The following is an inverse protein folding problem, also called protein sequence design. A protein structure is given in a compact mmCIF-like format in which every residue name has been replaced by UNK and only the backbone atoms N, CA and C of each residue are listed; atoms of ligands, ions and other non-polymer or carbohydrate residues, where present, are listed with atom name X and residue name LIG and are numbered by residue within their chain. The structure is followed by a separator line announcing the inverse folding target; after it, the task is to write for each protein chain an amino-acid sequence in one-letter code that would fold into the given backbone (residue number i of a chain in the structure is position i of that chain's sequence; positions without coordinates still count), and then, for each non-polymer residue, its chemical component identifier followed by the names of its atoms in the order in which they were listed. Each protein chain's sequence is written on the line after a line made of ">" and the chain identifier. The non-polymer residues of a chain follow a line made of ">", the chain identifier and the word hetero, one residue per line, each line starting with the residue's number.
data_IF_442786191257
#
_entry.id   IF_442786191257
#
_cell.length_a   1.000
_cell.length_b   1.000
_cell.length_c   1.000
_cell.angle_alpha   90.00
_cell.angle_beta   90.00
_cell.angle_gamma   90.00
#
_symmetry.space_group_name_H-M   'P 1'
#
loop_
_entity.id
_entity.type
_entity.pdbx_description
1 polymer ?
#
# COMPACT_ATOMS: atom_id res chain seq x y z
N UNK A 1 -12.85 -32.67 -35.44
CA UNK A 1 -12.08 -34.32 -34.94
C UNK A 1 -12.53 -33.79 -33.18
N UNK A 2 -12.17 -32.95 -32.08
CA UNK A 2 -12.66 -32.92 -30.89
C UNK A 2 -14.21 -32.69 -30.37
N UNK A 3 -15.00 -32.69 -31.51
CA UNK A 3 -16.40 -32.03 -31.14
C UNK A 3 -17.19 -32.69 -31.63
N UNK A 4 -16.80 -34.03 -32.81
CA UNK A 4 -17.38 -34.27 -33.72
C UNK A 4 -17.30 -35.64 -34.02
N UNK A 5 -15.83 -36.40 -33.27
CA UNK A 5 -16.12 -37.61 -32.98
C UNK A 5 -15.25 -38.31 -34.67
N UNK A 6 -14.90 -37.61 -35.43
CA UNK A 6 -14.47 -38.23 -36.79
C UNK A 6 -13.07 -38.30 -36.77
N UNK A 7 -12.44 -39.31 -37.47
CA UNK A 7 -11.38 -39.25 -37.17
C UNK A 7 -10.47 -38.59 -38.37
N UNK A 8 -9.82 -37.62 -38.02
CA UNK A 8 -9.09 -37.20 -39.44
C UNK A 8 -7.60 -37.58 -38.74
N UNK A 9 -6.77 -37.37 -39.79
CA UNK A 9 -5.06 -38.02 -40.03
C UNK A 9 -4.89 -35.95 -39.96
N UNK A 10 -4.06 -35.81 -39.15
CA UNK A 10 -3.00 -34.47 -39.02
C UNK A 10 -1.65 -35.00 -38.83
N UNK A 11 -0.59 -33.75 -39.24
CA UNK A 11 0.67 -34.28 -39.38
C UNK A 11 1.10 -33.54 -37.82
N UNK A 12 2.29 -34.00 -37.73
CA UNK A 12 2.67 -33.76 -36.20
C UNK A 12 2.93 -32.20 -35.88
N UNK A 13 3.37 -31.20 -36.95
CA UNK A 13 3.10 -29.96 -36.71
C UNK A 13 1.90 -29.45 -36.49
N UNK A 14 0.49 -29.80 -37.50
CA UNK A 14 -0.46 -29.67 -37.07
C UNK A 14 -1.42 -29.66 -35.37
N UNK A 15 -0.61 -30.92 -35.45
CA UNK A 15 -0.72 -30.94 -33.81
C UNK A 15 -0.18 -30.39 -32.86
N UNK A 16 1.09 -30.20 -33.05
CA UNK A 16 1.72 -29.15 -31.86
C UNK A 16 1.33 -28.05 -32.33
N UNK A 17 0.54 -27.23 -32.92
CA UNK A 17 0.08 -25.78 -33.11
C UNK A 17 -1.73 -25.90 -32.71
N UNK A 18 -2.59 -26.77 -32.86
CA UNK A 18 -3.50 -27.18 -32.57
C UNK A 18 -3.51 -26.95 -30.70
N UNK A 19 -2.40 -27.92 -30.45
CA UNK A 19 -2.15 -28.54 -28.39
C UNK A 19 -1.57 -26.56 -28.32
N UNK A 20 -0.57 -26.03 -28.79
CA UNK A 20 -0.08 -25.16 -28.31
C UNK A 20 -1.16 -23.92 -28.09
N UNK A 21 -2.37 -23.87 -29.24
CA UNK A 21 -3.36 -23.08 -29.38
C UNK A 21 -4.03 -22.84 -28.28
N UNK A 22 -4.66 -24.11 -27.90
CA UNK A 22 -5.35 -24.31 -26.79
C UNK A 22 -4.68 -24.24 -25.65
N UNK A 23 -3.32 -23.99 -25.11
CA UNK A 23 -2.68 -24.38 -23.86
C UNK A 23 -2.95 -22.41 -24.00
N UNK A 24 -2.38 -22.07 -25.11
CA UNK A 24 -2.83 -20.15 -24.94
C UNK A 24 -3.73 -19.80 -24.77
N UNK A 25 -5.25 -20.50 -24.86
CA UNK A 25 -6.23 -19.75 -24.89
C UNK A 25 -6.70 -20.69 -23.63
N UNK A 26 -5.84 -20.94 -22.45
CA UNK A 26 -6.21 -21.53 -21.55
C UNK A 26 -7.64 -22.77 -21.20
N UNK A 27 -8.06 -23.61 -22.80
CA UNK A 27 -8.58 -24.91 -22.88
C UNK A 27 -7.77 -26.16 -22.57
N UNK A 28 -7.15 -25.67 -21.42
CA UNK A 28 -6.33 -27.62 -21.23
C UNK A 28 -7.19 -28.82 -21.36
N UNK A 29 -8.45 -28.79 -20.60
CA UNK A 29 -9.01 -30.15 -21.61
C UNK A 29 -8.90 -30.78 -22.97
N UNK A 30 -8.87 -29.31 -24.07
CA UNK A 30 -8.76 -29.73 -25.52
C UNK A 30 -7.60 -30.34 -25.65
N UNK A 31 -6.65 -29.20 -25.28
CA UNK A 31 -4.75 -29.54 -25.75
C UNK A 31 -4.53 -31.06 -24.95
N UNK A 32 -5.47 -31.29 -24.10
CA UNK A 32 -5.06 -33.00 -23.61
C UNK A 32 -5.23 -33.63 -24.52
N UNK A 33 -6.78 -33.15 -24.96
CA UNK A 33 -7.49 -34.61 -25.89
C UNK A 33 -6.38 -34.69 -27.37
N UNK A 34 -6.41 -33.43 -27.75
CA UNK A 34 -5.27 -32.99 -29.30
C UNK A 34 -3.64 -33.86 -28.73
N UNK A 35 -3.62 -34.17 -27.43
CA UNK A 35 -2.27 -34.69 -27.07
C UNK A 35 -2.27 -36.11 -27.49
N UNK A 36 -3.22 -36.50 -26.61
CA UNK A 36 -3.96 -38.10 -26.92
C UNK A 36 -3.96 -38.41 -28.44
N UNK A 37 -5.22 -37.59 -29.14
CA UNK A 37 -5.14 -38.51 -30.18
C UNK A 37 -3.87 -37.74 -31.09
N UNK A 38 -2.55 -37.22 -31.21
CA UNK A 38 -1.67 -36.75 -31.77
C UNK A 38 -0.49 -38.19 -31.10
N UNK A 39 -0.44 -38.66 -30.07
CA UNK A 39 0.29 -39.70 -29.74
C UNK A 39 -0.51 -41.06 -30.19
N UNK A 40 -1.52 -41.30 -30.02
CA UNK A 40 -2.12 -42.21 -30.99
C UNK A 40 -2.06 -42.10 -32.56
N UNK A 41 -1.51 -41.09 -33.36
CA UNK A 41 -1.05 -41.31 -34.88
C UNK A 41 0.41 -41.24 -34.99
N UNK A 42 0.89 -40.41 -33.81
CA UNK A 42 2.46 -39.90 -33.82
C UNK A 42 2.82 -40.77 -32.63
N UNK A 43 3.22 -41.54 -32.05
CA UNK A 43 3.41 -42.33 -31.01
C UNK A 43 4.82 -42.00 -30.17
N UNK A 44 5.83 -42.22 -31.52
CA UNK A 44 6.90 -41.83 -31.71
C UNK A 44 7.70 -40.50 -31.12
N UNK A 45 6.82 -39.40 -31.42
CA UNK A 45 6.97 -38.24 -31.31
C UNK A 45 7.45 -37.89 -29.51
N UNK A 46 8.73 -36.74 -29.65
CA UNK A 46 8.99 -36.16 -28.57
C UNK A 46 8.27 -34.87 -28.23
N UNK A 47 8.22 -34.27 -29.28
CA UNK A 47 7.42 -33.21 -29.03
C UNK A 47 6.10 -32.93 -28.01
N UNK A 48 5.30 -33.99 -29.14
CA UNK A 48 3.94 -33.78 -28.02
C UNK A 48 4.31 -35.16 -26.90
N UNK A 49 5.32 -35.54 -26.66
CA UNK A 49 5.10 -36.46 -25.45
C UNK A 49 5.77 -35.12 -24.36
N UNK A 50 6.84 -34.26 -25.06
CA UNK A 50 7.07 -33.02 -24.01
C UNK A 50 5.58 -31.98 -23.89
N UNK A 51 5.02 -31.54 -24.63
CA UNK A 51 3.79 -31.25 -24.67
C UNK A 51 2.65 -31.87 -23.55
N UNK A 52 2.56 -33.28 -23.60
CA UNK A 52 1.98 -33.67 -22.38
C UNK A 52 2.85 -33.88 -21.26
N UNK A 53 3.62 -33.75 -21.04
CA UNK A 53 4.18 -33.69 -19.85
C UNK A 53 3.93 -32.00 -19.13
N UNK A 54 4.54 -31.01 -19.89
CA UNK A 54 4.42 -29.65 -19.67
C UNK A 54 2.45 -29.60 -19.50
N UNK A 55 1.31 -30.28 -19.74
CA UNK A 55 -0.12 -30.26 -19.50
C UNK A 55 0.20 -31.07 -18.13
N UNK A 56 0.79 -32.05 -17.65
CA UNK A 56 0.89 -32.65 -16.60
C UNK A 56 1.51 -31.64 -15.73
N UNK A 57 2.40 -30.95 -15.87
CA UNK A 57 2.91 -30.07 -14.71
C UNK A 57 2.07 -28.89 -14.49
N UNK A 58 1.40 -28.49 -15.32
CA UNK A 58 0.16 -27.46 -15.31
C UNK A 58 -0.65 -28.06 -14.76
N UNK A 59 -1.40 -29.10 -14.36
CA UNK A 59 -1.88 -29.53 -13.55
C UNK A 59 -1.76 -30.32 -12.33
N UNK A 60 -0.01 -30.01 -11.88
CA UNK A 60 0.24 -30.34 -10.76
C UNK A 60 0.59 -31.89 -10.68
N UNK A 61 0.42 -32.31 -11.70
CA UNK A 61 0.60 -33.72 -11.74
C UNK A 61 2.33 -34.57 -11.73
N UNK A 62 2.85 -33.70 -10.71
CA UNK A 62 4.41 -33.95 -10.97
C UNK A 62 5.32 -35.37 -10.60
N UNK A 63 4.33 -36.25 -9.95
CA UNK A 63 4.75 -37.48 -10.57
C UNK A 63 4.55 -38.41 -11.52
N UNK A 64 3.65 -37.86 -12.59
CA UNK A 64 3.36 -38.15 -13.72
C UNK A 64 4.37 -37.66 -14.90
N UNK A 65 4.40 -36.48 -14.59
CA UNK A 65 5.68 -35.60 -15.20
C UNK A 65 6.91 -36.08 -15.54
N UNK A 66 7.20 -36.27 -14.01
CA UNK A 66 8.44 -37.04 -13.94
C UNK A 66 8.92 -38.46 -14.71
N UNK A 67 8.15 -39.44 -14.25
CA UNK A 67 7.90 -40.44 -14.96
C UNK A 67 8.13 -40.40 -16.19
N UNK A 68 7.04 -39.41 -17.11
CA UNK A 68 7.23 -39.34 -18.90
C UNK A 68 8.45 -38.57 -19.02
N UNK A 69 8.88 -37.68 -18.51
CA UNK A 69 10.14 -37.09 -18.64
C UNK A 69 11.51 -38.29 -18.64
N UNK A 70 11.43 -39.00 -17.34
CA UNK A 70 13.03 -40.22 -17.86
C UNK A 70 12.29 -40.93 -18.88
N UNK A 71 11.17 -40.98 -19.58
CA UNK A 71 11.46 -42.02 -20.43
C UNK A 71 11.80 -40.93 -22.16
N UNK A 72 11.20 -39.68 -22.25
CA UNK A 72 12.08 -38.64 -22.79
C UNK A 72 13.30 -38.58 -22.55
N UNK A 73 13.91 -38.30 -21.43
CA UNK A 73 15.39 -38.28 -21.62
C UNK A 73 16.00 -39.78 -21.81
N UNK A 74 16.17 -40.76 -21.51
CA UNK A 74 16.20 -41.93 -22.48
C UNK A 74 16.50 -42.11 -23.64
N UNK A 75 15.44 -41.43 -24.78
CA UNK A 75 15.73 -41.25 -25.75
C UNK A 75 16.58 -39.92 -26.32
N UNK A 76 16.17 -39.27 -25.37
CA UNK A 76 17.51 -37.56 -25.94
C UNK A 76 17.65 -37.10 -25.30
N UNK A 77 18.89 -37.54 -24.62
CA UNK A 77 19.61 -37.23 -23.49
C UNK A 77 20.39 -35.44 -23.34
N UNK A 78 20.58 -34.92 -24.81
CA UNK A 78 20.55 -33.83 -24.68
C UNK A 78 19.71 -33.01 -25.30
N UNK A 79 18.30 -33.10 -25.06
CA UNK A 79 17.90 -32.29 -25.94
C UNK A 79 16.76 -31.26 -24.58
N UNK A 80 17.25 -29.66 -24.79
CA UNK A 80 17.38 -28.44 -23.83
C UNK A 80 16.08 -28.52 -23.16
N UNK A 81 14.65 -28.71 -24.18
CA UNK A 81 13.57 -29.23 -23.52
C UNK A 81 13.20 -30.20 -22.75
N UNK A 82 14.35 -30.96 -22.26
CA UNK A 82 14.04 -32.10 -21.52
C UNK A 82 14.42 -31.59 -19.84
N UNK A 83 15.51 -30.83 -20.06
CA UNK A 83 16.28 -29.78 -18.74
C UNK A 83 14.98 -28.92 -18.17
N UNK A 84 14.30 -28.01 -19.29
CA UNK A 84 13.89 -27.26 -19.28
C UNK A 84 12.63 -27.85 -18.16
N UNK A 85 11.82 -28.73 -19.03
CA UNK A 85 10.70 -29.51 -17.86
C UNK A 85 11.64 -30.15 -16.84
N UNK A 86 12.51 -30.74 -16.19
CA UNK A 86 13.13 -31.05 -15.28
C UNK A 86 12.92 -29.90 -14.18
N UNK A 87 13.79 -28.82 -14.67
CA UNK A 87 13.67 -27.52 -14.15
C UNK A 87 12.71 -26.70 -13.41
N UNK A 88 11.06 -27.01 -14.18
CA UNK A 88 9.66 -26.34 -13.84
C UNK A 88 8.81 -27.77 -12.94
N UNK A 89 9.60 -28.57 -13.28
CA UNK A 89 8.97 -29.64 -12.13
C UNK A 89 9.91 -29.67 -10.79
N UNK A 90 11.08 -29.49 -10.69
CA UNK A 90 11.84 -29.05 -9.54
C UNK A 90 11.60 -27.75 -8.92
N UNK A 91 11.12 -26.81 -9.61
CA UNK A 91 10.89 -25.35 -8.94
C UNK A 91 9.61 -25.96 -8.53
N UNK A 92 8.37 -26.01 -9.12
CA UNK A 92 7.46 -26.59 -8.50
C UNK A 92 7.29 -27.48 -7.03
N UNK A 93 8.25 -27.62 -6.80
CA UNK A 93 8.55 -28.69 -5.37
C UNK A 93 9.62 -27.63 -4.32
N UNK A 94 9.92 -26.39 -5.01
CA UNK A 94 10.55 -25.55 -3.80
C UNK A 94 12.07 -25.25 -4.34
N UNK A 95 12.45 -26.66 -5.05
CA UNK A 95 13.79 -26.64 -5.39
C UNK A 95 14.46 -25.80 -6.54
N UNK A 96 14.74 -24.47 -5.78
CA UNK A 96 15.30 -23.38 -6.67
C UNK A 96 16.46 -23.30 -7.27
N UNK A 97 17.13 -23.95 -6.61
CA UNK A 97 18.87 -24.37 -7.05
C UNK A 97 18.50 -25.58 -8.26
N UNK A 98 18.02 -26.56 -7.69
CA UNK A 98 17.94 -28.13 -9.08
C UNK A 98 17.59 -27.59 -9.81
N UNK A 99 16.12 -26.17 -10.07
CA UNK A 99 16.25 -25.93 -11.08
C UNK A 99 17.17 -25.10 -12.31
N UNK A 100 17.51 -24.21 -11.34
CA UNK A 100 18.56 -23.47 -11.95
C UNK A 100 19.56 -24.03 -12.60
N UNK A 101 20.35 -25.22 -11.75
CA UNK A 101 21.36 -26.52 -12.05
C UNK A 101 20.91 -26.82 -13.78
N UNK A 102 19.28 -27.15 -13.62
CA UNK A 102 18.87 -27.80 -14.71
C UNK A 102 18.56 -26.87 -16.33
N UNK A 103 18.61 -25.21 -15.63
CA UNK A 103 18.38 -24.16 -16.56
C UNK A 103 19.87 -23.82 -17.16
N UNK A 104 20.86 -23.64 -16.55
CA UNK A 104 21.96 -23.98 -16.95
C UNK A 104 22.50 -25.14 -17.85
N UNK A 105 21.86 -26.18 -17.85
CA UNK A 105 22.58 -27.42 -18.28
C UNK A 105 21.91 -27.08 -20.27
N UNK A 106 19.95 -26.41 -19.75
CA UNK A 106 19.47 -26.22 -21.26
C UNK A 106 20.03 -25.31 -21.86
N UNK A 107 20.53 -23.83 -21.29
CA UNK A 107 21.24 -22.76 -21.75
C UNK A 107 22.72 -23.28 -22.57
N UNK A 108 23.13 -24.31 -22.39
CA UNK A 108 24.39 -24.94 -23.17
C UNK A 108 24.29 -25.70 -24.63
N UNK A 109 22.63 -26.22 -24.65
CA UNK A 109 21.98 -27.02 -25.43
C UNK A 109 21.77 -26.38 -26.58
N UNK A 110 20.98 -25.05 -26.77
CA UNK A 110 20.11 -23.99 -27.08
C UNK A 110 20.79 -23.12 -27.71
N UNK A 111 20.22 -22.45 -29.10
CA UNK A 111 20.83 -21.18 -29.34
C UNK A 111 19.68 -20.24 -29.15
N UNK A 112 18.41 -21.08 -28.87
CA UNK A 112 17.51 -20.05 -28.28
C UNK A 112 17.37 -20.04 -27.15
N UNK A 113 17.74 -18.62 -26.40
CA UNK A 113 17.98 -18.76 -25.21
C UNK A 113 16.61 -18.22 -24.05
N UNK A 114 16.03 -16.97 -24.86
CA UNK A 114 15.05 -15.76 -23.97
C UNK A 114 14.54 -16.64 -23.31
N UNK A 115 13.95 -17.81 -22.76
CA UNK A 115 12.76 -18.29 -22.60
C UNK A 115 13.44 -18.86 -21.33
N UNK A 116 14.91 -19.25 -21.59
CA UNK A 116 15.57 -20.12 -20.41
C UNK A 116 16.29 -18.94 -19.52
N UNK A 117 16.42 -17.67 -20.30
CA UNK A 117 17.11 -16.57 -19.31
C UNK A 117 15.76 -15.71 -18.22
N UNK A 118 14.41 -15.92 -18.64
CA UNK A 118 13.27 -15.46 -18.06
C UNK A 118 13.25 -16.58 -17.34
N UNK A 119 13.24 -17.70 -17.69
CA UNK A 119 13.16 -18.84 -15.99
C UNK A 119 14.05 -18.89 -15.07
N UNK A 120 15.96 -18.27 -15.11
CA UNK A 120 16.66 -18.46 -14.77
C UNK A 120 16.27 -16.97 -13.62
N UNK A 121 15.77 -16.15 -14.25
CA UNK A 121 15.80 -14.34 -13.48
C UNK A 121 14.63 -15.10 -12.67
N UNK A 122 13.68 -15.83 -12.80
CA UNK A 122 12.27 -16.18 -12.31
C UNK A 122 12.76 -16.87 -10.82
N UNK A 123 13.98 -17.97 -11.09
CA UNK A 123 14.21 -19.00 -10.22
C UNK A 123 15.41 -18.24 -9.11
N UNK A 124 16.04 -17.29 -10.18
CA UNK A 124 17.31 -16.34 -8.81
C UNK A 124 16.48 -15.71 -8.03
N UNK A 125 14.46 -14.51 -8.56
CA UNK A 125 13.54 -14.23 -7.76
C UNK A 125 13.40 -14.78 -6.68
N UNK A 126 13.26 -15.83 -6.77
CA UNK A 126 12.55 -17.31 -5.45
C UNK A 126 13.64 -17.58 -4.57
N UNK A 127 15.03 -17.09 -4.59
CA UNK A 127 16.07 -17.29 -4.03
C UNK A 127 16.48 -15.57 -3.07
N UNK A 128 16.06 -14.93 -3.52
CA UNK A 128 16.63 -13.53 -3.18
C UNK A 128 17.24 -12.83 -3.90
N UNK A 129 18.07 -13.92 -4.94
CA UNK A 129 19.32 -13.37 -5.93
C UNK A 129 18.58 -12.03 -6.64
N UNK A 130 18.81 -11.50 -6.36
CA UNK A 130 18.77 -9.84 -7.54
C UNK A 130 19.32 -9.67 -8.33
N UNK A 131 20.74 -10.02 -7.74
CA UNK A 131 22.07 -10.01 -8.87
C UNK A 131 21.80 -10.68 -10.10
N UNK A 132 21.95 -11.83 -10.14
CA UNK A 132 21.92 -13.10 -10.78
C UNK A 132 20.29 -13.02 -11.78
N UNK A 133 19.27 -12.61 -10.86
CA UNK A 133 18.28 -12.53 -11.46
C UNK A 133 18.34 -11.56 -12.62
N UNK A 134 18.46 -10.13 -12.17
CA UNK A 134 19.08 -8.88 -13.01
C UNK A 134 19.55 -9.49 -14.31
N UNK A 135 20.96 -9.87 -13.81
CA UNK A 135 21.71 -10.47 -14.94
C UNK A 135 20.88 -10.97 -16.05
N UNK A 136 20.25 -12.25 -15.92
CA UNK A 136 19.24 -13.00 -16.88
C UNK A 136 18.33 -12.06 -17.28
N UNK A 137 17.34 -11.11 -16.98
CA UNK A 137 16.51 -10.45 -17.60
C UNK A 137 16.66 -9.08 -18.38
N UNK A 138 18.58 -9.00 -17.82
CA UNK A 138 19.05 -7.90 -18.69
C UNK A 138 19.76 -8.58 -20.06
N UNK A 139 19.94 -9.86 -20.12
CA UNK A 139 19.97 -10.70 -21.38
C UNK A 139 18.86 -10.70 -22.18
N UNK A 140 17.86 -11.24 -21.53
CA UNK A 140 16.12 -10.72 -22.61
C UNK A 140 15.99 -9.41 -23.10
N UNK A 141 16.52 -8.83 -21.90
CA UNK A 141 15.95 -6.86 -22.67
C UNK A 141 16.98 -7.24 -24.04
N UNK A 142 18.23 -7.39 -23.88
CA UNK A 142 19.43 -6.96 -25.03
C UNK A 142 18.80 -8.13 -26.10
N UNK A 143 18.26 -8.99 -25.87
CA UNK A 143 17.68 -9.95 -27.08
C UNK A 143 16.52 -9.22 -27.97
N UNK A 144 15.59 -8.45 -27.20
CA UNK A 144 14.43 -8.58 -27.58
C UNK A 144 14.58 -6.88 -26.79
N UNK A 145 14.42 -5.73 -27.38
CA UNK A 145 14.42 -4.63 -27.22
C UNK A 145 13.14 -4.09 -26.57
N UNK A 146 11.93 -4.99 -26.97
CA UNK A 146 10.55 -4.72 -26.60
C UNK A 146 10.18 -5.58 -25.77
N UNK A 147 11.26 -6.40 -25.05
CA UNK A 147 10.29 -7.20 -23.99
C UNK A 147 10.40 -6.39 -22.36
N UNK A 148 9.54 -5.47 -22.41
CA UNK A 148 8.85 -4.83 -21.42
C UNK A 148 8.75 -5.65 -20.13
N UNK A 149 8.35 -6.71 -19.85
CA UNK A 149 8.38 -7.56 -18.70
C UNK A 149 9.71 -7.58 -18.11
N UNK A 150 10.52 -8.13 -19.39
CA UNK A 150 11.97 -8.21 -18.45
C UNK A 150 12.41 -7.07 -18.23
N UNK A 151 12.37 -5.95 -18.93
CA UNK A 151 12.64 -4.52 -18.56
C UNK A 151 12.31 -4.17 -17.12
N UNK A 152 10.86 -4.64 -16.66
CA UNK A 152 10.23 -4.56 -15.54
C UNK A 152 10.80 -5.12 -14.38
N UNK A 153 10.98 -6.61 -14.69
CA UNK A 153 12.43 -7.18 -13.48
C UNK A 153 12.99 -6.59 -13.39
N UNK A 154 14.31 -6.49 -14.32
CA UNK A 154 15.26 -5.33 -14.37
C UNK A 154 15.22 -4.48 -13.04
N UNK A 155 14.07 -3.48 -13.16
CA UNK A 155 13.85 -2.43 -12.38
C UNK A 155 13.66 -2.81 -10.94
N UNK A 156 12.87 -4.16 -10.58
CA UNK A 156 12.36 -4.27 -9.69
C UNK A 156 13.18 -5.39 -8.65
N UNK A 157 14.32 -5.92 -9.86
CA UNK A 157 15.49 -6.36 -9.05
C UNK A 157 16.71 -5.22 -8.46
N UNK A 158 16.92 -3.77 -9.08
CA UNK A 158 17.32 -2.77 -8.68
C UNK A 158 16.81 -2.49 -7.23
N UNK A 159 14.93 -1.91 -7.30
CA UNK A 159 14.29 -1.86 -6.18
C UNK A 159 14.62 -2.31 -4.96
N UNK A 160 14.79 -3.40 -5.01
CA UNK A 160 15.09 -4.94 -3.75
C UNK A 160 16.24 -4.89 -3.24
N UNK A 161 17.08 -3.87 -4.08
CA UNK A 161 18.47 -3.78 -3.70
C UNK A 161 18.66 -2.41 -3.25
N UNK A 162 17.94 -1.54 -3.36
CA UNK A 162 18.02 -0.36 -2.68
C UNK A 162 18.83 0.70 -3.87
N UNK A 163 19.27 -0.01 -5.12
CA UNK A 163 20.28 0.43 -6.11
C UNK A 163 19.72 1.33 -7.12
N UNK A 164 18.68 2.60 -6.42
CA UNK A 164 18.01 3.40 -7.54
C UNK A 164 18.75 4.31 -8.65
N UNK A 165 20.07 4.94 -8.43
CA UNK A 165 20.85 5.18 -9.06
C UNK A 165 21.41 4.37 -10.61
N UNK A 166 21.89 3.03 -10.08
CA UNK A 166 21.99 2.20 -10.57
C UNK A 166 21.23 2.14 -11.69
N UNK A 167 19.86 1.70 -11.19
CA UNK A 167 18.63 1.58 -12.33
C UNK A 167 18.41 2.76 -13.04
N UNK A 168 18.54 4.15 -12.84
CA UNK A 168 18.83 5.59 -13.92
C UNK A 168 19.61 4.72 -14.89
N UNK A 169 20.81 4.52 -14.36
CA UNK A 169 22.05 4.54 -15.11
C UNK A 169 21.88 3.15 -16.36
N UNK A 170 21.09 2.22 -15.90
CA UNK A 170 20.39 1.18 -16.69
C UNK A 170 19.96 1.87 -17.76
N UNK A 171 18.70 2.27 -17.15
CA UNK A 171 17.78 2.74 -18.20
C UNK A 171 17.97 3.90 -18.85
N UNK A 172 19.03 4.94 -18.61
CA UNK A 172 19.53 5.87 -19.50
C UNK A 172 20.00 5.12 -20.82
N UNK A 173 21.09 4.05 -20.69
CA UNK A 173 21.39 2.82 -21.70
C UNK A 173 19.91 2.64 -22.44
N UNK A 174 19.57 2.44 -21.93
CA UNK A 174 18.41 1.58 -22.69
C UNK A 174 17.52 2.65 -23.37
N UNK A 175 17.05 3.95 -23.04
CA UNK A 175 16.40 5.04 -24.08
C UNK A 175 17.89 5.46 -25.18
N UNK A 176 18.92 5.42 -24.53
CA UNK A 176 19.87 5.58 -26.43
C UNK A 176 19.53 4.67 -26.72
N UNK A 177 19.29 3.85 -26.41
CA UNK A 177 19.13 2.55 -28.10
C UNK A 177 17.21 2.35 -28.54
N UNK A 178 16.29 2.59 -27.75
CA UNK A 178 14.50 2.85 -28.04
C UNK A 178 14.52 4.45 -27.10
N UNK A 179 14.76 5.09 -27.53
CA UNK A 179 14.22 6.75 -26.74
C UNK A 179 12.81 7.36 -27.47
N UNK A 180 11.78 6.45 -27.39
CA UNK A 180 10.38 6.45 -27.86
C UNK A 180 9.61 5.01 -26.78
N UNK A 181 10.51 4.38 -25.70
CA UNK A 181 10.17 3.80 -25.12
C UNK A 181 8.77 4.93 -23.97
N UNK A 182 7.90 4.89 -23.71
CA UNK A 182 7.10 5.36 -22.35
C UNK A 182 7.35 4.68 -20.88
N UNK A 183 7.49 3.20 -21.34
CA UNK A 183 7.75 2.51 -20.11
C UNK A 183 9.06 3.03 -19.27
N UNK A 184 9.89 3.31 -19.71
CA UNK A 184 11.39 3.24 -19.21
C UNK A 184 11.27 4.98 -18.72
N UNK A 185 11.22 5.36 -19.90
CA UNK A 185 10.97 6.68 -18.90
C UNK A 185 10.40 7.43 -17.77
N UNK A 186 9.27 6.21 -17.81
CA UNK A 186 8.10 6.49 -16.66
C UNK A 186 8.52 5.73 -15.60
N UNK A 187 9.51 4.66 -15.25
CA UNK A 187 10.41 4.27 -14.42
C UNK A 187 11.73 4.96 -14.22
N UNK A 188 12.06 5.58 -15.45
CA UNK A 188 13.04 6.43 -14.51
C UNK A 188 12.82 7.89 -13.29
N UNK A 189 11.21 7.82 -14.34
CA UNK A 189 10.39 9.28 -13.50
C UNK A 189 10.61 8.35 -12.15
N UNK A 190 10.12 7.35 -11.63
CA UNK A 190 9.83 6.05 -10.95
C UNK A 190 11.28 6.21 -9.27
N UNK A 191 12.39 5.94 -10.27
CA UNK A 191 13.22 5.64 -9.70
C UNK A 191 14.05 7.49 -9.05
N UNK A 192 13.49 8.08 -9.79
CA UNK A 192 14.20 9.94 -9.03
C UNK A 192 13.08 10.46 -8.34
N UNK A 193 12.00 9.65 -8.14
CA UNK A 193 10.87 10.03 -7.35
C UNK A 193 11.63 9.32 -5.68
N UNK A 194 11.92 8.25 -5.75
CA UNK A 194 12.53 7.76 -4.40
C UNK A 194 13.25 8.53 -4.11
N UNK A 195 14.15 9.14 -5.42
CA UNK A 195 15.29 9.43 -4.44
C UNK A 195 15.35 11.39 -4.07
N UNK A 196 13.72 11.41 -4.07
CA UNK A 196 12.89 12.74 -3.82
C UNK A 196 13.47 14.07 -5.02
N UNK A 197 13.82 13.62 -5.91
CA UNK A 197 14.75 14.50 -7.14
C UNK A 197 13.58 14.41 -8.03
N UNK A 198 12.31 15.70 -7.31
CA UNK A 198 10.98 15.85 -8.27
C UNK A 198 11.24 16.36 -9.60
N UNK A 199 12.10 17.06 -9.66
CA UNK A 199 12.43 18.18 -11.04
C UNK A 199 12.77 17.24 -12.12
N UNK A 200 13.86 15.98 -11.78
CA UNK A 200 14.00 15.06 -12.57
C UNK A 200 12.91 14.13 -12.63
N UNK A 201 12.46 13.81 -11.76
CA UNK A 201 11.59 12.92 -12.04
C UNK A 201 9.99 13.42 -12.85
N UNK A 202 9.65 14.69 -12.83
CA UNK A 202 8.83 15.21 -13.53
C UNK A 202 8.91 15.50 -15.22
N UNK A 203 10.01 15.80 -15.21
CA UNK A 203 10.98 15.91 -16.64
C UNK A 203 10.90 14.42 -17.46
N UNK A 204 11.19 13.23 -16.65
CA UNK A 204 11.26 11.55 -16.97
C UNK A 204 9.82 11.57 -17.20
N UNK A 205 8.69 12.02 -16.32
CA UNK A 205 7.49 11.39 -16.61
C UNK A 205 6.68 12.84 -17.88
N UNK A 206 7.25 14.16 -17.99
CA UNK A 206 7.18 14.61 -18.98
C UNK A 206 7.06 13.58 -20.54
N UNK A 207 8.20 13.20 -20.91
CA UNK A 207 8.62 12.22 -21.96
C UNK A 207 7.88 11.19 -22.28
N UNK A 208 7.37 10.65 -20.68
CA UNK A 208 6.58 9.52 -20.92
C UNK A 208 5.03 10.07 -21.46
N UNK A 209 4.66 11.04 -21.32
CA UNK A 209 3.12 11.09 -21.78
C UNK A 209 3.03 12.00 -23.28
N UNK A 210 4.71 12.89 -23.41
CA UNK A 210 4.44 12.77 -25.09
C UNK A 210 4.66 12.02 -25.80
N UNK A 211 5.13 10.57 -25.23
CA UNK A 211 5.83 9.37 -26.02
C UNK A 211 4.29 8.54 -26.55
N UNK A 212 3.27 8.47 -25.12
CA UNK A 212 2.03 8.14 -25.28
C UNK A 212 1.14 8.75 -24.36
N UNK A 213 0.33 9.71 -25.46
CA UNK A 213 -0.81 10.65 -24.72
C UNK A 213 -1.85 10.23 -23.89
N UNK A 214 -1.73 8.39 -24.13
CA UNK A 214 -2.89 7.62 -23.63
C UNK A 214 -2.22 6.81 -22.31
N UNK A 215 -1.12 7.04 -22.13
CA UNK A 215 -0.25 6.19 -20.79
C UNK A 215 -0.72 7.18 -19.55
N UNK A 216 -1.91 6.23 -19.21
CA UNK A 216 -2.43 7.17 -17.61
C UNK A 216 -1.43 6.76 -16.18
N UNK A 217 -0.72 5.62 -16.22
CA UNK A 217 0.76 5.31 -15.55
C UNK A 217 1.26 6.69 -15.28
N UNK A 218 1.79 7.56 -16.55
CA UNK A 218 2.63 8.23 -16.95
C UNK A 218 2.16 9.68 -16.14
N UNK A 219 1.01 10.17 -16.30
CA UNK A 219 -0.02 11.25 -16.11
C UNK A 219 -0.44 11.21 -14.41
N UNK A 220 -0.58 9.67 -13.69
CA UNK A 220 -0.97 9.34 -12.39
C UNK A 220 0.36 9.98 -11.71
N UNK A 221 1.47 9.36 -11.73
CA UNK A 221 2.58 9.88 -10.99
C UNK A 221 3.11 10.99 -11.24
N UNK A 222 2.82 11.63 -12.66
CA UNK A 222 3.07 13.23 -13.20
C UNK A 222 2.28 13.78 -11.83
N UNK A 223 1.32 13.86 -11.90
CA UNK A 223 0.41 14.87 -10.29
C UNK A 223 0.60 14.10 -9.23
N UNK A 224 0.90 13.11 -8.70
CA UNK A 224 1.71 12.86 -7.50
C UNK A 224 2.94 13.80 -7.34
N UNK A 225 4.07 13.86 -8.34
CA UNK A 225 5.03 14.58 -8.05
C UNK A 225 5.20 16.11 -8.23
N UNK A 226 3.49 16.69 -8.74
CA UNK A 226 3.09 17.87 -8.83
C UNK A 226 2.77 18.56 -7.85
N UNK A 227 2.58 17.36 -7.03
CA UNK A 227 1.83 17.24 -5.30
C UNK A 227 2.73 17.67 -4.63
N UNK A 228 3.85 16.88 -4.58
CA UNK A 228 5.15 16.81 -3.98
C UNK A 228 5.50 18.21 -4.33
N UNK A 229 5.78 18.45 -5.37
CA UNK A 229 6.35 20.06 -5.49
C UNK A 229 5.42 21.29 -5.42
N UNK A 230 4.13 21.30 -5.04
CA UNK A 230 3.12 21.83 -4.59
C UNK A 230 2.50 22.49 -4.96
N UNK A 231 2.70 22.28 -6.28
CA UNK A 231 1.73 22.81 -7.89
C UNK A 231 0.68 22.39 -8.13
N UNK A 232 -0.25 22.46 -7.03
CA UNK A 232 -1.32 21.49 -7.04
C UNK A 232 -2.42 21.99 -8.35
N UNK A 233 -2.32 22.49 -9.15
CA UNK A 233 -3.54 22.97 -10.28
C UNK A 233 -2.93 22.23 -11.09
N UNK A 234 -1.71 22.13 -11.68
CA UNK A 234 -1.06 21.37 -12.45
C UNK A 234 -1.68 19.44 -11.52
N UNK A 235 -1.30 19.26 -11.14
CA UNK A 235 -1.51 18.04 -10.09
C UNK A 235 -2.98 17.63 -10.45
N UNK A 236 -4.04 18.62 -10.26
CA UNK A 236 -4.99 18.63 -10.57
C UNK A 236 -5.47 18.38 -12.02
N UNK A 237 -4.84 18.89 -13.15
CA UNK A 237 -5.20 18.73 -14.58
C UNK A 237 -4.45 17.55 -14.79
N UNK A 238 -3.59 16.91 -14.38
CA UNK A 238 -3.21 16.01 -14.94
C UNK A 238 -3.90 14.52 -14.02
N UNK A 239 -4.45 14.91 -13.02
CA UNK A 239 -5.24 13.82 -12.46
C UNK A 239 -6.84 14.11 -13.38
N UNK A 240 -7.03 15.05 -14.02
CA UNK A 240 -8.26 14.90 -14.72
C UNK A 240 -8.22 14.01 -15.97
N UNK A 241 -7.30 14.14 -16.48
CA UNK A 241 -6.95 13.68 -18.18
C UNK A 241 -6.72 12.10 -17.60
N UNK A 242 -6.14 11.63 -16.32
CA UNK A 242 -6.62 10.07 -15.94
C UNK A 242 -7.95 9.48 -15.74
N UNK A 243 -8.87 10.59 -15.56
CA UNK A 243 -10.35 10.26 -15.72
C UNK A 243 -10.93 9.89 -16.92
N UNK A 244 -9.90 10.66 -17.68
CA UNK A 244 -11.12 10.97 -19.43
C UNK A 244 -10.32 9.78 -20.23
N UNK A 245 -9.26 9.44 -19.69
CA UNK A 245 -8.47 8.31 -20.39
C UNK A 245 -8.73 6.83 -19.72
N UNK A 246 -9.85 6.58 -18.37
CA UNK A 246 -9.96 5.70 -18.02
C UNK A 246 -11.11 5.75 -17.62
N UNK A 247 -11.36 4.66 -16.52
CA UNK A 247 -12.90 4.43 -15.94
C UNK A 247 -12.33 5.26 -14.28
N UNK A 248 -12.93 5.95 -13.64
CA UNK A 248 -13.05 7.36 -12.50
C UNK A 248 -12.44 5.91 -11.68
N UNK A 249 -12.01 6.65 -10.84
CA UNK A 249 -11.51 6.17 -10.07
C UNK A 249 -11.49 7.04 -8.37
N UNK A 250 -12.30 6.80 -7.55
CA UNK A 250 -12.18 7.09 -6.16
C UNK A 250 -10.67 7.58 -5.50
N UNK A 251 -10.38 6.94 -5.67
CA UNK A 251 -8.73 7.52 -5.49
C UNK A 251 -8.26 8.64 -6.34
N UNK A 252 -8.59 9.27 -7.61
CA UNK A 252 -7.80 10.24 -8.48
C UNK A 252 -9.13 11.70 -7.88
N UNK A 253 -10.33 10.89 -7.37
CA UNK A 253 -11.22 11.87 -6.65
C UNK A 253 -10.61 12.55 -5.87
N UNK A 254 -10.24 11.28 -4.82
CA UNK A 254 -9.84 12.08 -3.55
C UNK A 254 -8.65 12.67 -3.59
N UNK A 255 -7.29 12.31 -4.48
CA UNK A 255 -6.36 13.19 -4.31
C UNK A 255 -6.85 14.25 -5.16
N UNK A 256 -7.63 14.99 -6.23
CA UNK A 256 -8.20 16.35 -6.77
C UNK A 256 -8.34 16.81 -5.73
N UNK A 257 -9.41 16.46 -5.11
CA UNK A 257 -10.41 17.21 -3.84
C UNK A 257 -8.86 17.86 -2.47
N UNK A 258 -8.13 16.93 -2.08
CA UNK A 258 -6.92 16.82 -1.95
C UNK A 258 -6.16 18.01 -2.23
N UNK A 259 -5.73 18.14 -3.20
CA UNK A 259 -5.56 19.74 -4.07
C UNK A 259 -6.07 20.65 -3.59
N UNK A 260 -7.30 20.76 -3.80
CA UNK A 260 -8.10 21.89 -3.67
C UNK A 260 -8.38 21.99 -2.72
N UNK A 261 -8.03 21.28 -1.51
CA UNK A 261 -8.20 21.66 -0.16
C UNK A 261 -6.76 22.50 -0.17
N UNK A 262 -5.86 22.05 -0.28
CA UNK A 262 -4.40 22.97 -0.28
C UNK A 262 -4.38 24.14 -1.03
N UNK A 263 -5.32 23.98 -1.88
CA UNK A 263 -5.21 25.74 -2.22
C UNK A 263 -6.31 26.28 -2.57
N UNK A 264 -7.12 25.72 -0.48
CA UNK A 264 -7.87 26.62 -0.12
C UNK A 264 -9.44 26.46 -0.84
N UNK A 265 -9.86 25.74 -1.62
CA UNK A 265 -11.27 25.77 -2.09
C UNK A 265 -11.78 24.65 -1.67
N UNK A 266 -12.41 25.05 -0.63
CA UNK A 266 -13.01 23.82 0.69
C UNK A 266 -13.83 23.60 -0.44
N UNK A 267 -15.23 24.36 -1.06
CA UNK A 267 -16.00 23.94 -2.20
C UNK A 267 -15.48 23.10 -3.33
N UNK A 268 -15.00 23.25 -4.04
CA UNK A 268 -14.14 22.04 -4.95
C UNK A 268 -13.71 21.16 -4.20
N UNK A 269 -13.17 20.95 -3.47
CA UNK A 269 -12.92 19.92 -2.45
C UNK A 269 -14.69 19.17 -1.92
N UNK A 270 -15.16 19.42 -1.56
CA UNK A 270 -16.45 18.89 -1.39
C UNK A 270 -17.34 17.73 -2.51
N UNK A 271 -17.01 18.85 -3.58
CA UNK A 271 -17.76 18.18 -4.70
C UNK A 271 -16.85 17.04 -5.19
N UNK A 272 -15.25 17.00 -5.27
CA UNK A 272 -14.72 15.75 -5.51
C UNK A 272 -14.67 14.69 -4.52
N UNK A 273 -14.26 15.24 -3.14
CA UNK A 273 -14.64 14.09 -2.08
C UNK A 273 -16.03 13.32 -1.81
N UNK A 274 -17.01 13.98 -2.27
CA UNK A 274 -18.23 13.29 -2.48
C UNK A 274 -18.70 12.53 -4.19
N UNK A 275 -17.89 12.42 -5.02
CA UNK A 275 -17.47 11.86 -6.37
C UNK A 275 -16.64 10.47 -5.64
N UNK A 276 -15.80 10.96 -5.11
CA UNK A 276 -15.21 9.97 -4.65
C UNK A 276 -15.73 8.59 -4.04
N UNK A 277 -16.73 9.19 -2.62
CA UNK A 277 -17.57 8.35 -1.84
C UNK A 277 -18.90 7.93 -2.65
N UNK A 278 -19.09 8.47 -3.56
CA UNK A 278 -20.31 8.24 -4.84
C UNK A 278 -19.64 6.66 -5.35
N UNK A 279 -18.45 7.05 -5.70
CA UNK A 279 -18.09 5.47 -6.72
C UNK A 279 -17.17 4.76 -5.80
N UNK A 280 -16.46 5.01 -5.01
CA UNK A 280 -16.52 3.75 -3.47
C UNK A 280 -16.98 3.96 -2.29
N UNK A 281 -18.26 3.83 -2.23
CA UNK A 281 -18.95 4.28 -1.19
C UNK A 281 -18.45 3.16 0.27
N UNK A 282 -17.25 2.08 0.00
CA UNK A 282 -16.77 1.94 1.29
C UNK A 282 -15.48 2.26 1.49
N UNK A 283 -14.72 3.81 1.01
CA UNK A 283 -13.97 4.29 1.17
C UNK A 283 -13.98 5.12 2.43
N UNK A 284 -13.69 4.22 3.48
CA UNK A 284 -14.33 5.33 4.66
C UNK A 284 -13.48 6.48 4.77
N UNK A 285 -12.06 6.63 4.62
CA UNK A 285 -11.29 7.62 4.51
C UNK A 285 -11.80 8.71 3.55
N UNK A 286 -12.62 8.64 2.54
CA UNK A 286 -13.01 9.27 1.80
C UNK A 286 -14.23 10.04 3.06
N UNK A 287 -15.25 9.41 3.23
CA UNK A 287 -15.49 10.07 4.58
C UNK A 287 -15.51 10.99 5.54
N UNK A 288 -13.97 11.10 5.92
CA UNK A 288 -13.61 10.94 7.34
C UNK A 288 -12.92 12.65 6.20
N UNK A 289 -12.56 12.54 5.04
CA UNK A 289 -12.05 13.65 4.39
C UNK A 289 -13.44 15.40 4.45
N UNK A 290 -14.61 14.60 3.99
CA UNK A 290 -16.10 15.21 4.10
C UNK A 290 -15.99 15.98 5.60
N UNK A 291 -16.17 14.91 6.37
CA UNK A 291 -16.15 15.31 7.78
C UNK A 291 -14.98 16.47 8.55
N UNK A 292 -14.03 16.20 7.96
CA UNK A 292 -12.90 17.50 8.02
C UNK A 292 -13.21 18.90 7.45
N UNK A 293 -13.50 18.93 6.89
CA UNK A 293 -14.15 20.16 6.01
C UNK A 293 -15.14 20.52 6.70
N UNK A 294 -16.12 19.96 6.72
CA UNK A 294 -17.67 20.48 7.70
C UNK A 294 -17.22 20.37 9.22
N UNK A 295 -16.75 20.55 9.69
CA UNK A 295 -15.77 20.17 10.98
C UNK A 295 -15.94 21.50 11.19
N UNK A 296 -14.02 22.13 10.13
CA UNK A 296 -13.52 22.87 9.77
C UNK A 296 -14.49 24.29 9.83
N UNK A 297 -15.40 24.28 8.89
CA UNK A 297 -16.59 25.04 8.57
C UNK A 297 -17.63 25.41 9.92
N UNK A 298 -16.97 24.37 10.99
CA UNK A 298 -18.25 24.67 12.04
C UNK A 298 -19.31 23.70 11.88
N UNK A 299 -19.96 22.94 10.78
CA UNK A 299 -20.85 22.57 10.71
C UNK A 299 -20.74 21.33 11.46
N UNK A 300 -20.71 21.15 12.66
CA UNK A 300 -20.61 19.87 13.51
C UNK A 300 -21.81 18.69 13.02
N UNK A 301 -22.99 19.25 12.65
CA UNK A 301 -23.57 18.27 12.05
C UNK A 301 -23.70 17.38 11.12
N UNK A 302 -23.34 18.19 10.02
CA UNK A 302 -22.88 17.21 9.13
C UNK A 302 -21.73 16.96 8.77
N UNK A 303 -20.32 17.02 10.15
CA UNK A 303 -19.73 16.26 10.35
C UNK A 303 -20.19 15.49 10.91
N UNK A 304 -20.86 15.35 11.72
CA UNK A 304 -21.52 13.56 12.63
C UNK A 304 -22.18 13.33 11.56
N UNK A 305 -23.00 13.71 10.99
CA UNK A 305 -23.16 12.67 9.47
C UNK A 305 -22.23 12.11 9.15
N UNK A 306 -21.24 12.65 8.45
CA UNK A 306 -20.01 12.01 7.77
C UNK A 306 -19.08 11.05 8.43
N UNK A 307 -18.97 11.42 9.82
CA UNK A 307 -18.23 10.41 10.64
C UNK A 307 -18.83 9.67 10.87
N UNK A 308 -19.74 9.25 11.16
CA UNK A 308 -21.02 8.20 11.65
C UNK A 308 -20.80 7.13 10.29
N UNK A 309 -21.00 7.40 8.84
CA UNK A 309 -20.65 6.96 7.58
C UNK A 309 -19.11 6.18 7.81
N UNK A 310 -17.92 6.90 8.27
CA UNK A 310 -16.53 6.44 8.14
C UNK A 310 -16.96 5.31 8.95
N UNK A 311 -17.55 5.49 10.32
CA UNK A 311 -17.54 4.33 11.51
C UNK A 311 -18.17 3.38 11.45
N UNK A 312 -19.30 3.07 10.30
CA UNK A 312 -20.09 2.59 9.80
C UNK A 312 -19.44 1.29 8.92
N UNK A 313 -18.08 1.69 7.95
CA UNK A 313 -17.35 0.94 7.06
C UNK A 313 -16.34 0.50 7.71
N UNK A 314 -15.32 1.27 8.30
CA UNK A 314 -14.54 0.86 9.67
C UNK A 314 -14.81 1.14 10.66
N UNK A 315 -14.78 0.65 11.91
CA UNK A 315 -14.57 1.09 13.48
C UNK A 315 -13.63 0.22 14.28
N UNK A 316 -12.81 0.30 13.33
CA UNK A 316 -11.52 -0.13 13.95
C UNK A 316 -10.20 0.50 14.11
N UNK A 317 -10.47 1.95 13.35
CA UNK A 317 -9.35 3.06 13.31
C UNK A 317 -9.77 4.33 14.61
N UNK A 318 -8.80 3.94 15.47
CA UNK A 318 -8.91 5.51 16.41
C UNK A 318 -9.23 6.55 16.24
N UNK A 319 -8.60 7.08 14.86
CA UNK A 319 -9.23 8.29 14.25
C UNK A 319 -10.56 9.11 13.85
N UNK A 320 -10.72 7.54 13.33
CA UNK A 320 -12.63 7.97 13.18
C UNK A 320 -13.13 8.10 14.56
N UNK A 321 -12.86 7.35 15.63
CA UNK A 321 -13.20 7.24 16.98
C UNK A 321 -13.06 8.73 17.49
N UNK A 322 -11.70 9.13 17.44
CA UNK A 322 -11.48 10.60 18.04
C UNK A 322 -11.95 11.89 17.44
N UNK A 323 -12.59 11.63 16.16
CA UNK A 323 -12.77 12.70 15.83
C UNK A 323 -14.50 12.73 16.03
N UNK A 324 -15.22 11.43 16.05
CA UNK A 324 -16.45 11.58 16.33
C UNK A 324 -16.67 12.07 17.25
N UNK A 325 -15.84 12.06 18.89
CA UNK A 325 -15.73 12.47 19.90
C UNK A 325 -15.84 13.84 20.15
N UNK A 326 -14.89 14.16 19.09
CA UNK A 326 -14.79 15.87 19.37
C UNK A 326 -15.49 16.47 18.59
N UNK A 327 -16.42 16.10 17.46
CA UNK A 327 -17.46 16.41 16.75
C UNK A 327 -18.79 16.51 18.20
N UNK A 328 -19.10 15.19 18.52
CA UNK A 328 -20.06 14.82 20.20
C UNK A 328 -19.92 15.90 21.15
N UNK A 329 -18.88 16.14 21.56
CA UNK A 329 -18.02 17.78 21.96
C UNK A 329 -18.90 19.00 21.75
N UNK A 330 -18.44 19.51 20.74
CA UNK A 330 -18.77 20.70 20.29
C UNK A 330 -20.23 20.13 19.79
N UNK A 331 -21.17 19.51 19.86
CA UNK A 331 -22.47 18.81 20.10
C UNK A 331 -22.91 19.20 21.44
N UNK A 332 -22.47 18.91 22.50
CA UNK A 332 -22.73 18.57 23.60
C UNK A 332 -23.19 17.53 23.61
N UNK A 333 -22.92 16.74 23.15
CA UNK A 333 -23.57 15.22 23.43
C UNK A 333 -21.91 14.00 24.36
N UNK A 334 -22.16 15.20 25.29
CA UNK A 334 -21.21 14.53 26.11
C UNK A 334 -20.82 12.41 26.53
N UNK A 335 -22.33 12.04 26.71
CA UNK A 335 -22.19 11.09 26.55
C UNK A 335 -21.48 9.76 25.64
N UNK A 336 -21.89 10.22 24.63
CA UNK A 336 -21.00 9.87 23.09
C UNK A 336 -19.76 10.40 22.78
N UNK A 337 -19.83 11.47 23.59
CA UNK A 337 -17.91 11.91 23.17
C UNK A 337 -17.18 11.06 24.29
N UNK A 338 -17.88 10.60 25.31
CA UNK A 338 -16.80 9.64 26.38
C UNK A 338 -16.45 8.50 25.80
N UNK A 339 -17.81 7.43 25.66
CA UNK A 339 -17.75 6.72 24.66
C UNK A 339 -16.71 6.43 23.36
N UNK A 340 -16.53 7.35 22.70
CA UNK A 340 -16.25 7.30 21.88
C UNK A 340 -14.22 7.82 21.92
N UNK A 341 -14.09 8.51 23.12
CA UNK A 341 -12.72 8.54 23.39
C UNK A 341 -12.51 7.37 24.11
N UNK A 342 -13.21 6.52 24.82
CA UNK A 342 -13.03 4.88 25.21
C UNK A 342 -12.53 4.34 24.29
N UNK A 343 -13.41 4.27 23.37
CA UNK A 343 -13.13 3.51 22.18
C UNK A 343 -11.60 3.95 21.61
N UNK A 344 -11.28 5.13 21.47
CA UNK A 344 -9.63 5.08 21.02
C UNK A 344 -8.99 4.87 21.69
N UNK A 345 -9.09 4.93 23.37
CA UNK A 345 -8.40 4.24 24.12
C UNK A 345 -8.29 2.42 24.25
N UNK A 346 -9.16 2.13 24.10
CA UNK A 346 -9.03 0.66 23.45
C UNK A 346 -8.98 0.02 22.32
N UNK A 347 -8.58 1.00 20.97
CA UNK A 347 -8.31 0.23 20.12
C UNK A 347 -6.58 0.89 19.57
N UNK A 348 -6.20 1.30 21.29
CA UNK A 348 -5.09 1.58 21.34
C UNK A 348 -4.31 3.22 21.07
N UNK A 349 -4.90 4.13 21.25
CA UNK A 349 -4.61 5.69 21.08
C UNK A 349 -4.14 5.88 22.29
N UNK A 350 -2.51 5.98 22.25
CA UNK A 350 -2.14 6.63 23.17
C UNK A 350 -1.38 8.45 23.51
N UNK A 351 -1.98 9.42 22.65
CA UNK A 351 -1.94 9.84 22.14
C UNK A 351 -2.30 10.98 23.90
N UNK A 352 -1.59 11.99 24.44
CA UNK A 352 -1.92 12.42 25.54
C UNK A 352 -3.04 13.55 25.36
N UNK A 353 -3.45 14.02 24.35
CA UNK A 353 -4.58 14.34 23.79
C UNK A 353 -6.12 13.90 24.45
N UNK A 354 -5.67 13.00 23.72
CA UNK A 354 -7.20 11.75 24.04
C UNK A 354 -7.60 11.63 25.32
N UNK A 355 -6.70 10.89 25.90
CA UNK A 355 -6.87 11.41 28.19
C UNK A 355 -7.36 12.52 28.66
N UNK A 356 -6.50 13.34 27.91
CA UNK A 356 -6.77 14.67 28.36
C UNK A 356 -8.26 15.17 28.28
N UNK A 357 -8.77 15.30 27.23
CA UNK A 357 -10.40 15.26 26.64
C UNK A 357 -11.40 14.62 27.18
N UNK A 358 -10.69 13.25 27.42
CA UNK A 358 -11.58 12.46 28.05
C UNK A 358 -12.00 12.55 29.82
N UNK A 359 -10.69 12.67 30.56
CA UNK A 359 -10.58 13.64 31.85
C UNK A 359 -11.74 14.52 31.76
N UNK A 360 -11.15 15.39 30.93
CA UNK A 360 -12.05 17.21 31.01
C UNK A 360 -13.52 16.98 30.60
N UNK A 361 -14.11 16.22 29.91
CA UNK A 361 -15.60 15.72 29.90
C UNK A 361 -16.13 14.96 31.00
N UNK A 362 -15.38 14.18 31.41
CA UNK A 362 -15.37 13.67 32.85
C UNK A 362 -15.53 14.57 33.87
N UNK A 363 -14.69 15.23 33.88
CA UNK A 363 -14.58 16.29 35.11
C UNK A 363 -16.19 17.03 34.67
N UNK A 364 -16.13 17.68 33.47
CA UNK A 364 -17.47 18.65 33.57
C UNK A 364 -19.11 17.61 33.77
N UNK A 365 -18.76 16.59 33.63
CA UNK A 365 -20.34 15.91 34.20
C UNK A 365 -20.13 15.39 35.13
N UNK A 366 -19.66 15.63 36.19
CA UNK A 366 -18.82 15.44 37.25
C UNK A 366 -18.61 13.73 37.89
N UNK A 367 -18.47 13.23 36.75
CA UNK A 367 -17.88 11.91 36.71
C UNK A 367 -16.36 11.78 37.36
N UNK A 368 -16.20 11.91 38.54
CA UNK A 368 -14.71 12.35 39.01
C UNK A 368 -13.96 11.21 39.24
N UNK A 369 -14.83 10.22 39.65
CA UNK A 369 -13.65 9.31 39.98
C UNK A 369 -13.43 8.33 38.80
N UNK A 370 -14.21 8.54 37.65
CA UNK A 370 -13.80 7.88 36.35
C UNK A 370 -12.53 9.06 35.83
N UNK A 371 -13.05 10.37 35.80
CA UNK A 371 -11.72 10.83 35.67
C UNK A 371 -10.47 10.61 36.15
N UNK A 372 -10.37 10.31 37.05
CA UNK A 372 -9.00 10.18 38.03
C UNK A 372 -8.58 8.95 37.42
N UNK A 373 -9.39 7.89 37.43
CA UNK A 373 -9.27 6.10 36.82
C UNK A 373 -8.51 6.68 35.77
N UNK A 374 -8.79 7.34 34.50
CA UNK A 374 -8.45 7.69 33.36
C UNK A 374 -7.11 8.21 33.34
N UNK A 375 -7.15 9.66 34.43
CA UNK A 375 -5.74 10.14 34.63
C UNK A 375 -4.56 9.59 34.89
N UNK A 376 -4.80 8.35 36.21
CA UNK A 376 -3.90 7.77 36.78
C UNK A 376 -3.62 6.81 35.36
N UNK A 377 -3.97 6.40 34.69
CA UNK A 377 -3.77 5.89 32.67
C UNK A 377 -2.63 6.44 32.28
N UNK A 378 -3.29 7.34 32.05
CA UNK A 378 -1.99 8.37 31.24
C UNK A 378 -1.12 8.77 31.95
N UNK A 379 -1.11 9.00 33.67
CA UNK A 379 0.63 9.11 33.59
C UNK A 379 1.50 8.06 33.67
N UNK A 380 0.74 6.81 33.76
CA UNK A 380 2.05 5.89 33.64
C UNK A 380 2.80 5.41 32.19
N UNK A 381 2.16 6.27 31.10
CA UNK A 381 2.44 6.91 29.37
C UNK A 381 3.23 7.72 29.57
N UNK A 382 2.76 8.75 30.39
CA UNK A 382 3.08 10.30 30.23
C UNK A 382 3.30 10.96 31.52
N UNK A 383 4.68 10.82 31.69
CA UNK A 383 5.47 11.35 32.71
C UNK A 383 5.79 12.98 33.07
N UNK A 384 5.83 13.38 33.63
CA UNK A 384 6.11 14.78 33.64
C UNK A 384 5.41 15.39 33.00
N UNK A 385 4.17 15.64 33.01
CA UNK A 385 3.51 16.70 32.08
C UNK A 385 2.67 17.25 33.06
N UNK A 386 2.78 18.76 33.18
CA UNK A 386 1.85 19.85 33.77
C UNK A 386 0.52 19.68 33.86
N UNK A 387 -0.01 19.20 32.78
CA UNK A 387 -0.91 19.12 32.23
C UNK A 387 -1.90 18.26 32.96
N UNK A 388 -1.28 16.90 33.48
CA UNK A 388 -1.74 16.03 34.08
C UNK A 388 -1.44 16.47 35.48
N UNK A 389 -0.57 16.89 36.09
CA UNK A 389 -0.61 17.17 37.73
C UNK A 389 -1.44 18.40 37.86
N UNK A 390 -2.10 19.31 36.80
CA UNK A 390 -2.89 20.29 37.52
C UNK A 390 -4.61 19.41 37.48
N UNK A 391 -4.61 19.00 36.73
CA UNK A 391 -5.92 17.92 36.73
C UNK A 391 -6.15 17.36 38.02
N UNK A 392 -5.15 16.02 38.41
CA UNK A 392 -5.04 15.57 39.78
C UNK A 392 -5.03 16.77 40.71
N UNK A 393 -4.66 17.76 40.46
CA UNK A 393 -4.96 18.37 42.21
C UNK A 393 -6.53 19.20 42.00
N UNK A 394 -7.12 19.27 40.96
CA UNK A 394 -8.54 19.93 40.71
C UNK A 394 -9.26 18.86 41.31
N UNK A 395 -8.97 17.48 40.38
CA UNK A 395 -10.31 16.36 40.67
C UNK A 395 -9.71 16.41 42.29
N UNK A 396 -8.58 15.99 43.19
CA UNK A 396 -8.72 15.58 44.19
C UNK A 396 -9.36 16.71 45.12
N UNK A 397 -9.01 17.98 44.72
CA UNK A 397 -9.64 19.21 45.54
C UNK A 397 -11.18 18.91 45.34
N UNK A 398 -11.71 18.64 44.46
CA UNK A 398 -13.12 18.03 44.46
C UNK A 398 -13.65 16.98 45.30
N UNK A 399 -13.35 16.13 45.09
CA UNK A 399 -12.96 15.17 46.09
C UNK A 399 -13.06 15.18 47.32
N UNK A 400 -12.37 16.42 47.83
CA UNK A 400 -12.26 16.69 49.36
C UNK A 400 -11.04 16.14 49.90
N UNK A 401 -10.12 15.82 48.58
CA UNK A 401 -8.77 15.23 48.89
C UNK A 401 -7.88 16.30 49.04
N UNK A 402 -7.89 17.37 49.85
CA UNK A 402 -7.35 18.54 49.51
C UNK A 402 -5.06 18.15 49.67
N UNK A 403 -5.26 17.25 50.93
CA UNK A 403 -3.53 16.73 50.78
C UNK A 403 -2.63 16.53 49.55
N UNK A 404 -3.58 15.70 49.03
CA UNK A 404 -3.47 14.97 47.82
C UNK A 404 -3.30 16.25 46.28
N UNK A 405 -3.99 16.93 46.35
CA UNK A 405 -4.48 18.03 45.36
C UNK A 405 -3.06 19.74 45.74
N UNK A 406 -2.85 19.58 46.93
CA UNK A 406 -1.89 20.16 46.97
C UNK A 406 -0.26 19.44 46.83
N UNK A 407 -0.29 18.04 47.10
CA UNK A 407 0.71 17.54 46.81
C UNK A 407 1.35 17.83 44.78
N UNK A 408 -0.19 17.30 44.08
CA UNK A 408 0.10 17.68 43.16
C UNK A 408 -0.05 18.81 42.25
N UNK A 409 -0.34 19.98 42.98
CA UNK A 409 -0.54 21.10 42.56
C UNK A 409 0.99 22.02 42.62
N UNK A 410 2.03 21.63 43.99
CA UNK A 410 3.06 21.91 43.46
C UNK A 410 4.20 21.01 43.06
N UNK A 411 3.92 19.55 42.44
CA UNK A 411 4.69 19.41 41.23
C UNK A 411 3.93 19.78 39.85
N UNK A 412 2.84 20.16 39.90
CA UNK A 412 2.49 20.62 38.62
C UNK A 412 3.11 22.44 37.96
N UNK A 413 3.02 23.28 39.20
CA UNK A 413 4.07 24.17 39.58
C UNK A 413 5.30 24.24 39.03
N UNK A 414 5.91 23.48 39.92
CA UNK A 414 7.48 23.41 39.01
C UNK A 414 7.96 22.91 37.93
N UNK A 415 7.04 21.87 37.44
CA UNK A 415 7.09 21.45 35.87
C UNK A 415 6.23 22.99 34.88
N UNK A 416 6.07 23.55 35.05
CA UNK A 416 5.15 24.10 33.71
C UNK A 416 4.22 25.04 35.00
N UNK A 417 4.74 26.33 35.64
CA UNK A 417 3.80 27.50 36.51
C UNK A 417 2.60 28.08 35.72
N UNK A 418 2.78 28.39 34.13
CA UNK A 418 2.35 29.48 33.77
C UNK A 418 1.09 28.71 33.19
N UNK A 419 0.95 27.05 32.99
CA UNK A 419 -0.09 26.05 32.86
C UNK A 419 -1.52 26.31 33.69
N UNK A 420 -0.73 26.90 35.07
CA UNK A 420 -2.19 26.94 36.04
C UNK A 420 -3.71 27.72 35.81
N UNK A 421 -3.52 28.10 34.99
CA UNK A 421 -4.82 28.99 33.81
C UNK A 421 -5.53 27.83 34.11
N UNK A 422 -5.52 26.82 33.57
CA UNK A 422 -6.10 25.28 33.00
C UNK A 422 -7.36 25.40 34.96
N UNK A 423 -6.87 25.59 35.86
CA UNK A 423 -7.46 25.30 37.12
C UNK A 423 -8.37 26.60 37.25
N UNK A 424 -8.04 28.24 36.42
CA UNK A 424 -9.35 28.95 36.46
C UNK A 424 -10.56 28.38 35.13
N UNK A 425 -10.31 27.48 34.59
CA UNK A 425 -11.17 27.03 33.27
C UNK A 425 -11.86 25.64 33.74
N UNK A 426 -11.06 25.06 34.36
CA UNK A 426 -11.55 23.53 34.47
C UNK A 426 -12.08 23.24 35.92
N UNK A 427 -11.35 24.05 36.64
CA UNK A 427 -11.88 24.15 38.22
C UNK A 427 -11.98 25.29 39.25
N UNK A 428 -13.00 25.64 38.91
CA UNK A 428 -12.82 27.32 38.84
C UNK A 428 -13.12 27.70 40.73
N UNK A 429 -13.88 27.07 41.11
CA UNK A 429 -13.58 26.68 42.42
C UNK A 429 -12.77 26.54 43.43
N UNK A 430 -12.10 25.37 42.78
CA UNK A 430 -10.13 24.88 43.28
C UNK A 430 -9.23 26.28 43.06
N UNK A 431 -9.16 26.81 41.83
CA UNK A 431 -8.95 28.42 41.68
C UNK A 431 -9.12 29.68 42.18
N UNK A 432 -9.82 29.67 43.11
CA UNK A 432 -10.51 30.79 43.16
C UNK A 432 -10.83 30.46 45.53
N UNK A 433 -9.95 29.34 45.90
CA UNK A 433 -9.98 28.65 47.11
C UNK A 433 -8.73 29.55 47.40
N UNK A 434 -9.34 30.82 48.91
CA UNK A 434 -8.19 31.31 49.29
C UNK A 434 -6.49 30.66 49.68
N UNK A 435 -6.48 29.38 50.11
CA UNK A 435 -5.30 28.43 50.24
C UNK A 435 -4.65 27.99 48.79
N UNK A 436 -4.90 27.98 47.44
CA UNK A 436 -4.78 27.61 46.41
C UNK A 436 -4.52 29.03 45.74
N UNK A 437 -4.85 30.05 46.03
CA UNK A 437 -4.02 31.31 45.65
C UNK A 437 -2.83 32.16 46.10
N UNK A 438 -2.91 31.45 47.54
CA UNK A 438 -1.66 31.53 48.46
C UNK A 438 -0.76 31.01 47.74
N UNK A 439 -0.73 29.60 47.62
CA UNK A 439 0.22 28.56 46.84
C UNK A 439 0.48 29.07 45.82
N UNK A 440 -0.05 29.79 44.96
CA UNK A 440 0.12 30.22 43.39
C UNK A 440 1.23 31.45 43.77
N UNK A 441 0.55 32.61 44.72
CA UNK A 441 1.38 33.28 44.97
C UNK A 441 2.66 33.80 45.37
N UNK A 442 2.87 32.35 46.47
CA UNK A 442 3.96 32.19 47.41
C UNK A 442 4.67 31.65 46.58
N UNK A 443 4.55 30.78 45.04
CA UNK A 443 5.40 30.02 44.59
C UNK A 443 5.91 31.03 43.45
N UNK A 444 5.20 31.86 42.95
CA UNK A 444 5.56 32.78 42.03
C UNK A 444 6.72 33.93 42.51
N UNK A 445 6.64 34.31 43.91
CA UNK A 445 7.74 35.20 44.82
C UNK A 445 8.98 34.35 44.97
N UNK A 446 8.64 32.89 44.71
CA UNK A 446 10.13 32.14 45.12
C UNK A 446 10.90 31.86 43.82
N UNK A 447 10.43 32.02 42.55
CA UNK A 447 10.52 32.20 41.27
C UNK A 447 11.03 33.40 40.84
N UNK A 448 10.25 34.18 41.21
CA UNK A 448 11.35 35.61 40.57
C UNK A 448 12.08 36.13 41.75
#
# INVERSE_FOLDING_TARGET
>A
MLKTNNVYFFDLTEFEEIIIHYIDIGKHSLAKKAVKLGLEQHPDSIDLKLLQIELCVFENKLVLAKKLLTQVEILEPNNDEVFIQKATIVSKEGKHKEAIENLIKALTLTDDKEDIWTLLGMEYLYLDDFENARLNFINCVNADIEDYSSLYNVVYCFDMEEKHQEAIDFLNKYIDKNPYCEVAWHQIGRQYSVLKRHEEALSAYDFAVIIDELFVGGYLEKAKTLEALGAYQEAIDNYLITLELDDATAFAFVRIGECYQQLGNAAAAILYYKKAVHEDPLLAKGWLYLTNIYFDQKNYEKAAYYISKALSIDDSDALYWRRYSEIKLKLNFFEEAIKGFEMCLSLGDEDINVFIALVDVLTFVGEFNAALSILIKAQKGHKNFAEIEYRFAGLFWLLNKQKFGIEHLIKAMNIDYDYHIILKELFSSVYFNEGTQKLLSDFKKATE
#
